data_IF_819004846016
#
_entry.id   IF_819004846016
#
_cell.length_a   1.000
_cell.length_b   1.000
_cell.length_c   1.000
_cell.angle_alpha   90.00
_cell.angle_beta   90.00
_cell.angle_gamma   90.00
#
_symmetry.space_group_name_H-M   'P 1'
#
loop_
_entity.id
_entity.type
_entity.pdbx_description
1 polymer ?
#
# COMPACT_ATOMS: atom_id res chain seq x y z
N UNK A 1 3.01 -38.40 -10.26
CA UNK A 1 4.48 -37.20 -9.11
C UNK A 1 3.20 -36.30 -8.26
N UNK A 2 3.29 -36.75 -6.99
CA UNK A 2 2.48 -35.78 -6.01
C UNK A 2 3.44 -34.91 -5.78
N UNK A 3 2.95 -33.03 -5.89
CA UNK A 3 3.57 -32.29 -5.15
C UNK A 3 3.65 -32.41 -3.81
N UNK A 4 4.78 -32.27 -3.14
CA UNK A 4 5.06 -32.46 -1.39
C UNK A 4 4.34 -30.87 -1.43
N UNK A 5 3.27 -30.90 -0.17
CA UNK A 5 2.30 -30.34 0.30
C UNK A 5 3.58 -28.98 0.70
N UNK A 6 4.03 -27.94 0.53
CA UNK A 6 4.45 -26.90 1.30
C UNK A 6 3.55 -26.30 2.90
N UNK A 7 3.37 -27.12 3.61
CA UNK A 7 2.90 -26.78 4.82
C UNK A 7 4.16 -26.22 6.12
N UNK A 8 5.01 -25.45 5.21
CA UNK A 8 6.12 -24.57 6.12
C UNK A 8 5.00 -23.09 6.54
N UNK A 9 4.41 -23.27 7.30
CA UNK A 9 4.07 -22.08 7.66
C UNK A 9 5.03 -20.66 7.59
N UNK A 10 4.60 -19.98 6.64
CA UNK A 10 5.22 -18.77 6.41
C UNK A 10 6.29 -18.22 7.75
N UNK A 11 7.45 -18.47 7.76
CA UNK A 11 8.19 -17.94 9.26
C UNK A 11 8.11 -16.65 9.06
N UNK A 12 7.72 -15.80 8.22
CA UNK A 12 8.00 -14.49 8.33
C UNK A 12 6.60 -13.92 8.42
N UNK A 13 5.53 -14.54 8.41
CA UNK A 13 4.20 -14.11 8.45
C UNK A 13 3.45 -13.51 9.17
N UNK A 14 4.05 -12.00 9.68
CA UNK A 14 3.95 -11.27 10.47
C UNK A 14 3.19 -10.67 10.03
N UNK A 15 1.75 -10.64 10.90
CA UNK A 15 0.77 -10.07 10.57
C UNK A 15 0.29 -8.84 11.69
N UNK A 16 0.40 -7.57 11.35
CA UNK A 16 0.03 -6.75 12.25
C UNK A 16 -1.32 -5.97 12.55
N UNK A 17 -2.15 -6.20 13.41
CA UNK A 17 -3.85 -6.30 13.79
C UNK A 17 -3.76 -4.55 13.88
N UNK A 18 -3.34 -4.09 12.85
CA UNK A 18 -3.81 -2.26 12.92
C UNK A 18 -5.06 -2.01 12.32
N UNK A 19 -5.77 -1.28 13.53
CA UNK A 19 -6.91 -0.85 12.90
C UNK A 19 -6.64 0.60 11.95
N UNK A 20 -7.31 0.35 10.63
CA UNK A 20 -6.93 1.40 9.38
C UNK A 20 -7.55 2.37 9.81
N UNK A 21 -6.93 3.31 10.13
CA UNK A 21 -7.74 5.28 10.02
C UNK A 21 -8.64 5.23 9.24
N UNK A 22 -8.94 4.82 7.94
CA UNK A 22 -9.40 4.37 6.56
C UNK A 22 -9.63 3.91 5.75
N UNK A 23 -10.52 2.88 5.20
CA UNK A 23 -10.37 1.97 4.38
C UNK A 23 -12.12 1.89 3.43
N UNK A 24 -11.92 2.19 2.04
CA UNK A 24 -12.79 2.11 1.03
C UNK A 24 -13.72 0.63 0.77
N UNK A 25 -13.48 -0.37 2.27
CA UNK A 25 -13.58 -1.05 1.83
C UNK A 25 -13.02 -2.73 0.98
N UNK A 26 -13.85 -3.68 0.72
CA UNK A 26 -13.89 -4.62 -0.29
C UNK A 26 -14.28 -4.09 -1.81
N UNK A 27 -14.10 -4.49 -2.39
CA UNK A 27 -14.47 -4.09 -4.41
C UNK A 27 -14.17 -3.94 -5.23
N UNK A 28 -14.15 -3.55 -6.72
CA UNK A 28 -13.80 -2.45 -7.32
C UNK A 28 -14.82 -1.81 -7.75
N UNK A 29 -15.39 -0.57 -7.49
CA UNK A 29 -16.83 0.30 -8.01
C UNK A 29 -16.04 1.63 -8.60
N UNK A 30 -17.12 2.61 -8.68
CA UNK A 30 -17.29 3.87 -8.97
C UNK A 30 -17.16 4.71 -8.01
N UNK A 31 -17.97 4.38 -7.01
CA UNK A 31 -18.31 4.78 -5.44
C UNK A 31 -16.47 4.58 -4.93
N UNK A 32 -15.86 3.57 -4.80
CA UNK A 32 -14.44 2.96 -3.95
C UNK A 32 -13.91 3.66 -4.73
N UNK A 33 -13.59 4.32 -5.82
CA UNK A 33 -12.71 5.25 -6.66
C UNK A 33 -12.88 6.48 -6.31
N UNK A 34 -14.14 7.18 -6.37
CA UNK A 34 -14.74 8.67 -5.73
C UNK A 34 -13.72 8.73 -4.69
N UNK A 35 -14.60 8.13 -3.53
CA UNK A 35 -13.81 7.60 -2.41
C UNK A 35 -12.23 7.84 -1.74
N UNK A 36 -11.61 6.99 -3.02
CA UNK A 36 -9.82 6.93 -2.60
C UNK A 36 -9.19 8.58 -3.02
N UNK A 37 -9.84 8.98 -4.46
CA UNK A 37 -9.79 10.41 -4.71
C UNK A 37 -9.97 11.90 -4.20
N UNK A 38 -11.36 11.40 -3.35
CA UNK A 38 -11.58 12.73 -2.53
C UNK A 38 -10.76 12.31 -0.86
N UNK A 39 -10.50 10.66 -0.57
CA UNK A 39 -9.65 10.96 0.10
C UNK A 39 -8.07 11.00 0.42
N UNK A 40 -7.41 11.58 -1.12
CA UNK A 40 -6.66 11.51 -1.65
C UNK A 40 -6.07 13.04 -2.04
N UNK A 41 -7.46 13.72 -2.02
CA UNK A 41 -7.69 15.31 -2.28
C UNK A 41 -7.07 15.54 -3.75
N UNK A 42 -7.55 14.87 -4.91
CA UNK A 42 -6.85 14.23 -6.12
C UNK A 42 -7.63 15.61 -7.14
N UNK A 43 -6.74 16.22 -7.79
CA UNK A 43 -7.11 16.97 -8.97
C UNK A 43 -8.48 15.99 -9.94
N UNK A 44 -9.70 17.07 -10.39
CA UNK A 44 -10.94 16.23 -11.19
C UNK A 44 -10.35 15.59 -12.10
N UNK A 45 -9.31 16.09 -12.96
CA UNK A 45 -8.64 15.08 -13.95
C UNK A 45 -8.27 13.58 -13.41
N UNK A 46 -7.78 13.23 -12.42
CA UNK A 46 -6.98 12.05 -12.00
C UNK A 46 -8.51 11.13 -11.30
N UNK A 47 -9.39 12.09 -10.81
CA UNK A 47 -10.66 11.38 -10.83
C UNK A 47 -11.32 10.40 -12.34
N UNK A 48 -11.48 11.70 -12.84
CA UNK A 48 -11.79 11.49 -14.33
C UNK A 48 -10.87 10.22 -15.33
N UNK A 49 -9.46 10.08 -14.94
CA UNK A 49 -8.55 9.02 -15.51
C UNK A 49 -9.11 7.96 -14.74
N UNK A 50 -8.95 7.64 -13.67
CA UNK A 50 -9.46 6.53 -13.21
C UNK A 50 -10.46 6.08 -12.92
N UNK A 51 -12.26 6.63 -13.19
CA UNK A 51 -13.06 5.97 -13.66
C UNK A 51 -13.25 5.82 -15.17
N UNK A 52 -12.54 6.21 -16.27
CA UNK A 52 -12.69 6.02 -17.65
C UNK A 52 -11.66 4.78 -17.71
N UNK A 53 -10.74 4.35 -16.17
CA UNK A 53 -9.85 3.40 -16.08
C UNK A 53 -10.39 1.93 -15.75
N UNK A 54 -11.37 2.29 -15.51
CA UNK A 54 -12.47 1.20 -14.76
C UNK A 54 -13.30 0.73 -15.49
N UNK A 55 -13.98 1.36 -16.76
CA UNK A 55 -14.57 1.32 -17.83
C UNK A 55 -13.87 0.28 -18.46
N UNK A 56 -12.82 0.79 -18.83
CA UNK A 56 -11.82 -0.10 -19.68
C UNK A 56 -11.55 -1.21 -19.12
N UNK A 57 -11.62 -1.51 -17.80
CA UNK A 57 -11.23 -2.48 -17.29
C UNK A 57 -11.83 -3.53 -17.45
N UNK A 58 -12.83 -3.35 -16.94
CA UNK A 58 -14.46 -4.11 -17.36
C UNK A 58 -15.24 -4.42 -18.44
N UNK A 59 -14.19 -3.57 -19.67
CA UNK A 59 -14.54 -4.28 -20.88
C UNK A 59 -13.17 -5.25 -21.62
N UNK A 60 -11.77 -5.59 -20.84
CA UNK A 60 -11.13 -6.34 -20.91
C UNK A 60 -11.69 -7.35 -20.47
N UNK A 61 -11.17 -8.53 -21.19
CA UNK A 61 -11.43 -9.87 -20.97
C UNK A 61 -9.61 -10.59 -20.39
N UNK A 62 -10.40 -11.06 -19.17
CA UNK A 62 -9.36 -11.82 -18.35
C UNK A 62 -8.16 -12.41 -19.82
N UNK A 63 -6.50 -11.77 -19.71
CA UNK A 63 -5.60 -12.86 -20.50
C UNK A 63 -5.32 -13.93 -20.15
N UNK A 64 -5.31 -14.82 -21.70
CA UNK A 64 -5.45 -16.56 -21.39
C UNK A 64 -3.85 -16.79 -21.31
N UNK A 65 -3.11 -16.03 -20.83
CA UNK A 65 -1.41 -16.91 -20.50
C UNK A 65 -1.26 -16.42 -19.55
N UNK A 66 0.01 -16.65 -18.95
CA UNK A 66 -0.15 -16.55 -17.52
C UNK A 66 -0.32 -17.57 -16.19
N UNK A 67 -0.45 -16.91 -14.96
CA UNK A 67 -0.73 -18.34 -13.85
C UNK A 67 -2.41 -18.37 -14.21
N UNK A 68 -2.85 -19.59 -13.62
CA UNK A 68 -4.62 -18.87 -13.33
C UNK A 68 -5.10 -18.14 -12.23
N UNK A 69 -5.75 -17.18 -12.98
CA UNK A 69 -6.64 -16.03 -12.33
C UNK A 69 -7.96 -16.54 -12.07
N UNK A 70 -8.51 -17.75 -12.17
CA UNK A 70 -9.54 -18.16 -11.95
C UNK A 70 -10.59 -18.43 -10.54
N UNK A 71 -9.53 -18.41 -9.47
CA UNK A 71 -9.57 -17.83 -7.87
C UNK A 71 -9.93 -16.72 -7.69
N UNK A 72 -9.23 -15.79 -8.25
CA UNK A 72 -9.20 -13.79 -8.25
C UNK A 72 -10.80 -13.62 -8.41
N UNK A 73 -11.32 -13.30 -7.28
CA UNK A 73 -12.16 -12.33 -6.92
C UNK A 73 -11.57 -10.59 -6.67
N UNK A 74 -11.80 -10.22 -7.75
CA UNK A 74 -12.25 -8.56 -7.50
C UNK A 74 -12.67 -7.84 -6.78
N UNK A 75 -13.78 -8.46 -6.10
CA UNK A 75 -15.05 -7.79 -5.20
C UNK A 75 -14.52 -7.94 -3.48
N UNK A 76 -13.40 -9.07 -3.60
CA UNK A 76 -12.83 -9.57 -2.11
C UNK A 76 -11.89 -8.85 -2.19
N UNK A 77 -11.33 -7.46 -2.82
CA UNK A 77 -10.04 -6.53 -2.49
C UNK A 77 -9.97 -5.74 -1.99
N UNK A 78 -9.31 -5.35 -1.03
CA UNK A 78 -9.33 -4.23 -0.64
C UNK A 78 -8.42 -2.83 -1.35
N UNK A 79 -9.25 -2.13 -1.85
CA UNK A 79 -8.11 -1.18 -2.76
C UNK A 79 -7.49 0.20 -2.52
N UNK A 80 -7.86 0.23 -0.56
CA UNK A 80 -7.22 1.37 -0.43
C UNK A 80 -7.60 1.32 1.21
N UNK A 81 -6.30 1.29 1.73
CA UNK A 81 -6.49 0.98 3.15
C UNK A 81 -5.31 2.24 3.63
N UNK A 82 -5.43 3.37 4.62
CA UNK A 82 -4.64 4.51 5.29
C UNK A 82 -4.43 4.25 6.69
N UNK A 83 -3.14 3.59 7.13
CA UNK A 83 -2.76 3.48 8.15
C UNK A 83 -2.55 4.80 8.89
N UNK A 84 -2.45 5.64 8.54
CA UNK A 84 -1.57 7.08 9.52
C UNK A 84 -2.56 8.69 8.61
N UNK A 85 -2.91 9.32 9.39
CA UNK A 85 -3.63 10.54 8.79
C UNK A 85 -2.30 11.76 8.09
N UNK A 86 -1.07 10.94 8.53
CA UNK A 86 -0.11 12.06 7.52
C UNK A 86 1.43 11.29 7.61
N UNK A 87 2.15 11.47 6.67
CA UNK A 87 3.55 11.01 6.34
C UNK A 87 4.29 12.00 7.77
N UNK A 88 4.95 11.08 8.80
CA UNK A 88 5.81 10.84 9.76
C UNK A 88 7.09 11.77 8.94
N UNK A 89 7.59 12.97 9.63
CA UNK A 89 8.90 12.97 8.92
C UNK A 89 9.81 13.13 10.04
N UNK A 90 9.81 12.94 11.10
CA UNK A 90 10.68 12.50 12.00
C UNK A 90 10.21 11.09 13.02
N UNK A 91 11.16 10.16 13.20
CA UNK A 91 10.70 8.94 13.60
C UNK A 91 10.51 8.97 14.54
N UNK A 92 10.44 9.97 15.81
CA UNK A 92 9.08 9.75 16.90
C UNK A 92 7.87 10.02 16.23
N UNK A 93 7.39 10.52 15.70
CA UNK A 93 6.04 10.83 15.30
C UNK A 93 5.58 8.97 14.33
N UNK A 94 5.92 8.24 14.35
CA UNK A 94 5.54 7.02 13.50
C UNK A 94 5.00 6.26 14.61
N UNK A 95 3.65 5.56 14.51
CA UNK A 95 3.10 5.12 15.38
C UNK A 95 4.00 3.79 15.68
N UNK A 96 3.71 3.71 17.21
CA UNK A 96 4.40 2.44 17.80
C UNK A 96 4.70 0.90 17.03
N UNK A 97 3.39 0.40 16.60
CA UNK A 97 2.83 -0.85 15.72
C UNK A 97 3.81 -0.58 14.77
N UNK A 98 3.69 0.41 13.43
CA UNK A 98 4.80 0.23 12.77
C UNK A 98 6.21 0.48 13.05
N UNK A 99 6.40 1.19 13.90
CA UNK A 99 8.46 1.22 14.71
C UNK A 99 8.55 -0.46 15.00
N UNK A 100 7.66 -1.26 15.40
CA UNK A 100 7.68 -2.10 15.64
C UNK A 100 7.46 -3.21 14.39
N UNK A 101 7.02 -3.14 13.55
CA UNK A 101 7.22 -3.75 12.07
C UNK A 101 8.66 -3.66 11.29
N UNK A 102 9.01 -2.54 11.11
CA UNK A 102 10.20 -1.66 10.78
C UNK A 102 11.07 -2.08 11.29
N UNK A 103 11.21 -2.65 13.33
CA UNK A 103 12.18 -3.19 14.09
C UNK A 103 12.73 -4.80 13.12
N UNK A 104 10.99 -5.42 13.39
CA UNK A 104 11.22 -6.51 13.16
C UNK A 104 11.74 -7.04 11.41
N UNK A 105 11.59 -5.81 10.51
CA UNK A 105 11.99 -5.98 9.41
C UNK A 105 13.31 -5.59 8.88
N UNK A 106 14.41 -5.34 10.06
CA UNK A 106 15.87 -4.72 10.57
C UNK A 106 15.72 -3.55 9.43
N UNK A 107 15.01 -2.71 9.41
CA UNK A 107 15.08 -1.24 8.84
C UNK A 107 15.69 0.05 10.19
N UNK A 108 15.46 -0.24 11.13
CA UNK A 108 16.05 1.04 12.04
C UNK A 108 17.09 1.60 11.80
N UNK A 109 17.92 0.00 11.65
CA UNK A 109 19.51 0.61 11.80
C UNK A 109 20.43 0.62 10.33
N UNK A 110 19.67 0.27 9.37
CA UNK A 110 20.34 0.69 8.14
C UNK A 110 19.72 2.03 7.71
N UNK A 111 18.61 2.64 8.32
CA UNK A 111 18.45 3.86 7.86
C UNK A 111 19.37 5.12 8.50
N UNK A 112 19.33 4.80 9.91
CA UNK A 112 20.40 5.49 10.31
C UNK A 112 21.42 5.69 9.86
N UNK A 113 22.17 4.86 9.35
CA UNK A 113 23.39 4.90 8.55
C UNK A 113 23.44 4.61 7.16
N UNK A 114 22.12 4.90 6.54
CA UNK A 114 23.07 4.77 5.16
C UNK A 114 21.69 5.69 4.36
N UNK A 115 20.48 5.26 4.60
CA UNK A 115 19.89 6.32 4.01
C UNK A 115 19.55 7.79 3.76
N UNK A 116 20.59 9.03 2.63
CA UNK A 116 19.75 10.08 2.88
C UNK A 116 18.57 10.67 2.30
N UNK A 117 17.67 9.81 2.50
CA UNK A 117 16.49 10.09 1.54
C UNK A 117 15.61 8.69 1.94
N UNK A 118 14.71 8.27 3.07
CA UNK A 118 14.03 7.30 3.10
C UNK A 118 12.72 7.31 2.85
N UNK A 119 11.73 6.78 2.21
CA UNK A 119 10.00 7.07 2.91
C UNK A 119 9.13 5.25 2.96
N UNK A 120 9.02 4.80 3.94
CA UNK A 120 8.79 3.72 3.85
C UNK A 120 6.84 3.91 3.40
N UNK A 121 6.51 3.22 2.34
CA UNK A 121 5.16 3.02 2.27
C UNK A 121 4.75 1.67 3.24
N UNK A 122 3.46 1.90 4.22
CA UNK A 122 2.47 1.10 4.93
C UNK A 122 1.16 0.89 4.26
N UNK A 123 0.97 -0.23 3.76
CA UNK A 123 -0.67 -0.28 2.95
C UNK A 123 -0.80 0.44 1.67
N UNK A 124 -1.47 1.75 1.39
CA UNK A 124 -1.60 2.50 0.15
C UNK A 124 -1.07 3.68 0.54
N UNK A 125 -0.30 4.03 1.57
CA UNK A 125 0.34 5.27 1.75
C UNK A 125 1.60 5.74 2.42
N UNK A 126 2.35 6.20 2.14
CA UNK A 126 3.69 6.95 2.66
C UNK A 126 3.48 6.90 4.38
N UNK A 127 4.17 6.29 4.99
CA UNK A 127 3.80 6.72 6.90
C UNK A 127 5.36 7.00 7.00
N UNK A 128 6.44 7.06 6.39
CA UNK A 128 7.61 7.91 6.81
C UNK A 128 8.24 8.18 5.30
N UNK A 129 8.74 9.78 5.93
CA UNK A 129 9.45 10.34 4.64
C UNK A 129 10.36 11.29 5.33
N UNK A 130 11.83 11.03 5.33
CA UNK A 130 13.01 11.78 5.77
C UNK A 130 13.92 11.95 4.94
N UNK A 131 13.97 13.39 4.19
CA UNK A 131 14.66 13.85 3.26
C UNK A 131 15.99 14.72 3.47
N UNK A 132 17.52 14.25 3.09
CA UNK A 132 18.15 15.38 4.16
C UNK A 132 18.03 16.78 3.43
N UNK A 133 18.23 17.65 4.10
CA UNK A 133 18.08 19.34 3.79
C UNK A 133 18.84 19.63 2.39
N UNK A 134 20.35 18.91 1.77
CA UNK A 134 20.82 19.61 0.72
C UNK A 134 19.67 19.14 -0.68
N UNK A 135 19.19 17.74 -0.03
CA UNK A 135 18.50 17.27 -1.38
C UNK A 135 17.20 18.07 -1.78
N UNK A 136 16.26 18.49 -0.50
CA UNK A 136 15.07 19.30 -0.46
C UNK A 136 15.09 20.18 -1.21
N UNK A 137 17.07 21.24 -0.73
CA UNK A 137 17.03 22.47 -1.24
C UNK A 137 16.91 22.41 -3.15
N UNK A 138 17.06 21.19 -3.59
CA UNK A 138 17.18 21.03 -5.19
C UNK A 138 16.51 21.08 -6.20
N UNK A 139 14.98 20.35 -5.57
CA UNK A 139 13.74 20.75 -5.99
C UNK A 139 13.28 19.52 -6.69
#
# INVERSE_FOLDING_TARGET
>A
MSVPEMQEEYQFGFHDDIEPVFTTGEGLSEEVIREISHAKGEPEWMLDFRLKSLETFRKLDMPGYGPDLSELDYDKINYFIRSSDKPARDWDDVPEEIKTTFERLGIPEAERAYLAGASAQYESEVVYHNMKDEFTKLG
#
